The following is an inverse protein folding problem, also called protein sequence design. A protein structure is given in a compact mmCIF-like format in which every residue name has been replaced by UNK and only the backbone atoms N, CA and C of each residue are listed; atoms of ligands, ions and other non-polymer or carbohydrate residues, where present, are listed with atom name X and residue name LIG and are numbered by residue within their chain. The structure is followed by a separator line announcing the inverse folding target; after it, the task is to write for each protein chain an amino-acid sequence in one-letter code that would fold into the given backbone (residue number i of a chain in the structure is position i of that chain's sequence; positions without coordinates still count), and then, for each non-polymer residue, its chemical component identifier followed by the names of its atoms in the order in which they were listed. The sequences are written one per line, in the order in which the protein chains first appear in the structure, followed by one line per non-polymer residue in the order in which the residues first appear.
data_IF_568676624729
#
_entry.id   IF_568676624729
#
_cell.length_a   1.000
_cell.length_b   1.000
_cell.length_c   1.000
_cell.angle_alpha   90.00
_cell.angle_beta   90.00
_cell.angle_gamma   90.00
#
_symmetry.space_group_name_H-M   'P 1'
#
loop_
_entity.id
_entity.type
_entity.pdbx_description
1 polymer ?
#
# COMPACT_ATOMS: atom_id res chain seq x y z
N UNK A 1 -25.79 20.75 8.70
CA UNK A 1 -25.50 21.38 9.83
C UNK A 1 -25.31 22.67 9.27
N UNK A 2 -25.56 24.10 9.94
CA UNK A 2 -25.46 25.36 9.44
C UNK A 2 -23.88 25.60 9.79
N UNK A 3 -23.57 26.27 9.04
CA UNK A 3 -22.06 27.46 9.15
C UNK A 3 -22.42 28.84 9.70
N UNK A 4 -21.36 29.05 10.47
CA UNK A 4 -21.66 30.16 10.85
C UNK A 4 -21.22 31.33 11.02
N UNK A 5 -20.63 30.97 9.14
CA UNK A 5 -19.26 32.18 8.92
C UNK A 5 -18.44 31.85 8.09
N UNK A 6 -17.50 32.40 7.29
CA UNK A 6 -16.59 31.71 6.42
C UNK A 6 -15.47 30.87 7.18
N UNK A 7 -15.18 31.17 8.76
CA UNK A 7 -14.16 31.05 9.64
C UNK A 7 -14.73 29.44 10.07
N UNK A 8 -15.66 29.87 10.60
CA UNK A 8 -16.25 28.05 10.67
C UNK A 8 -16.05 27.25 9.97
N UNK A 9 -16.42 28.00 8.65
CA UNK A 9 -16.63 26.80 7.29
C UNK A 9 -15.24 26.00 7.34
N UNK A 10 -14.09 27.15 7.30
CA UNK A 10 -12.85 26.37 6.76
C UNK A 10 -12.07 25.53 8.08
N UNK A 11 -12.82 26.27 9.24
CA UNK A 11 -11.95 25.39 10.36
C UNK A 11 -13.04 23.81 10.27
N UNK A 12 -13.90 23.98 10.06
CA UNK A 12 -14.40 22.29 10.03
C UNK A 12 -13.95 21.74 8.64
N UNK A 13 -13.93 22.71 7.77
CA UNK A 13 -13.06 21.90 6.65
C UNK A 13 -11.53 21.19 6.55
N UNK A 14 -11.04 21.76 7.42
CA UNK A 14 -9.65 21.38 8.04
C UNK A 14 -9.45 20.61 8.80
N UNK A 15 -10.44 20.62 9.58
CA UNK A 15 -10.59 19.30 10.44
C UNK A 15 -10.41 18.13 9.86
N UNK A 16 -12.32 17.75 9.19
CA UNK A 16 -12.44 16.98 8.34
C UNK A 16 -11.17 16.38 6.85
N UNK A 17 -10.33 17.55 6.42
CA UNK A 17 -9.28 17.48 5.63
C UNK A 17 -8.15 16.15 6.89
N UNK A 18 -8.48 16.49 7.94
CA UNK A 18 -7.18 15.59 9.03
C UNK A 18 -7.53 14.49 9.20
N UNK A 19 -9.39 14.25 9.19
CA UNK A 19 -9.85 13.14 9.57
C UNK A 19 -9.91 12.37 8.41
N UNK A 20 -10.03 12.62 7.02
CA UNK A 20 -10.11 11.86 5.73
C UNK A 20 -9.07 11.39 5.43
N UNK A 21 -7.57 12.05 5.52
CA UNK A 21 -6.31 11.69 4.89
C UNK A 21 -5.84 11.07 6.41
N UNK A 22 -6.08 11.13 7.48
CA UNK A 22 -5.13 10.50 8.08
C UNK A 22 -5.56 8.99 9.11
N UNK A 23 -7.10 9.11 8.93
CA UNK A 23 -7.75 8.22 10.07
C UNK A 23 -8.63 7.09 9.16
N UNK A 24 -9.13 7.27 8.11
CA UNK A 24 -10.14 6.97 6.91
C UNK A 24 -9.21 5.70 6.29
N UNK A 25 -9.37 4.33 5.93
CA UNK A 25 -9.04 3.41 5.17
C UNK A 25 -9.85 3.24 4.11
N UNK A 26 -9.56 3.42 2.99
CA UNK A 26 -10.02 3.27 1.53
C UNK A 26 -9.93 2.01 0.90
N UNK A 27 -11.15 1.23 0.71
CA UNK A 27 -10.91 -0.12 -0.14
C UNK A 27 -10.09 0.37 -1.72
N UNK A 28 -10.24 1.23 -2.37
CA UNK A 28 -9.69 1.46 -3.42
C UNK A 28 -8.20 1.83 -3.21
N UNK A 29 -7.78 1.96 -2.06
CA UNK A 29 -6.03 2.21 -1.48
C UNK A 29 -5.67 1.19 -1.05
N UNK A 30 -6.64 0.03 -1.09
CA UNK A 30 -6.19 -1.37 -0.23
C UNK A 30 -6.69 -1.43 1.09
N UNK A 31 -7.37 -0.36 2.01
CA UNK A 31 -7.39 -0.19 2.96
C UNK A 31 -6.27 0.55 3.46
N UNK A 32 -5.56 1.13 3.00
CA UNK A 32 -4.91 2.42 3.34
C UNK A 32 -5.76 3.85 3.76
N UNK A 33 -5.19 4.76 4.56
CA UNK A 33 -5.36 6.01 4.45
C UNK A 33 -4.83 6.91 3.54
N UNK A 34 -5.48 7.89 2.94
CA UNK A 34 -4.82 8.79 2.05
C UNK A 34 -3.25 8.75 2.10
N UNK A 35 -2.58 9.42 3.39
CA UNK A 35 -1.62 9.73 3.65
C UNK A 35 -0.66 8.64 3.48
N UNK A 36 -0.82 7.43 3.94
CA UNK A 36 0.02 6.21 4.17
C UNK A 36 0.42 6.09 2.51
N UNK A 37 -1.17 5.87 1.68
CA UNK A 37 -0.88 5.30 0.19
C UNK A 37 0.27 6.37 -0.36
N UNK A 38 0.22 7.78 0.01
CA UNK A 38 1.08 9.06 -0.57
C UNK A 38 2.33 8.70 -0.33
N UNK A 39 2.88 8.27 0.81
CA UNK A 39 4.24 8.19 1.56
C UNK A 39 4.84 6.72 0.80
N UNK A 40 3.62 5.69 0.65
CA UNK A 40 4.24 4.31 -0.43
C UNK A 40 4.84 5.12 -1.54
N UNK A 41 4.23 5.89 -2.21
CA UNK A 41 4.62 6.21 -3.63
C UNK A 41 5.58 7.33 -3.32
N UNK A 42 6.16 8.32 -2.06
CA UNK A 42 7.11 8.90 -1.85
C UNK A 42 8.17 7.98 -1.68
N UNK A 43 7.83 6.99 -1.35
CA UNK A 43 9.65 5.89 -1.12
C UNK A 43 9.96 5.35 -2.11
N UNK A 44 8.81 5.07 -3.07
CA UNK A 44 8.85 4.47 -4.26
C UNK A 44 10.02 5.69 -4.99
N UNK A 45 9.42 6.83 -5.22
CA UNK A 45 10.00 8.16 -5.93
C UNK A 45 11.50 8.19 -5.56
N UNK A 46 12.08 8.27 -3.89
CA UNK A 46 12.95 8.33 -3.48
C UNK A 46 13.95 6.66 -4.11
N UNK A 47 13.66 5.58 -4.00
CA UNK A 47 14.14 4.58 -3.99
C UNK A 47 14.72 5.04 -6.01
N UNK A 48 13.59 5.72 -6.98
CA UNK A 48 13.96 5.77 -7.98
C UNK A 48 15.05 6.80 -8.43
N UNK A 49 15.29 7.64 -7.26
CA UNK A 49 16.47 8.37 -6.75
C UNK A 49 17.81 7.91 -6.94
N UNK A 50 17.81 6.47 -6.20
CA UNK A 50 18.61 5.62 -5.97
C UNK A 50 19.24 4.57 -6.27
N UNK A 51 19.18 4.58 -7.53
CA UNK A 51 19.37 3.23 -8.76
C UNK A 51 19.63 1.79 -8.02
N UNK A 52 20.94 2.27 -7.27
CA UNK A 52 21.24 1.25 -6.30
C UNK A 52 20.62 0.30 -5.28
N UNK A 53 19.55 1.26 -5.09
CA UNK A 53 18.69 0.28 -4.02
C UNK A 53 17.68 -0.37 -4.99
N UNK A 54 17.48 -0.29 -5.82
CA UNK A 54 16.60 -0.87 -6.81
C UNK A 54 16.92 -2.28 -7.09
N UNK A 55 18.81 -1.98 -6.92
CA UNK A 55 19.62 -3.46 -7.37
C UNK A 55 19.82 -4.36 -6.14
N UNK A 56 19.42 -4.14 -5.23
CA UNK A 56 19.24 -4.60 -4.08
C UNK A 56 17.88 -5.52 -3.64
N UNK A 57 17.03 -4.72 -4.14
CA UNK A 57 15.75 -5.47 -3.65
C UNK A 57 15.32 -7.09 -4.36
N UNK A 58 15.20 -7.64 -3.49
CA UNK A 58 15.25 -9.10 -4.19
C UNK A 58 14.15 -10.15 -4.71
N UNK A 59 13.78 -9.49 -6.10
CA UNK A 59 12.73 -9.92 -6.63
C UNK A 59 11.99 -10.74 -6.96
N UNK A 60 12.75 -12.07 -6.71
CA UNK A 60 12.54 -13.19 -6.41
C UNK A 60 13.00 -14.02 -5.13
N UNK A 61 11.69 -13.95 -4.57
CA UNK A 61 11.40 -15.25 -3.41
C UNK A 61 12.41 -16.44 -4.06
N UNK A 62 13.03 -16.86 -2.74
CA UNK A 62 13.99 -18.01 -3.50
C UNK A 62 13.04 -19.34 -2.91
N UNK A 63 12.82 -19.96 -4.04
CA UNK A 63 11.36 -20.70 -3.69
C UNK A 63 12.10 -21.55 -2.89
N UNK A 64 11.07 -22.14 -2.16
CA UNK A 64 11.11 -23.05 -0.79
C UNK A 64 11.24 -24.57 -1.29
N UNK A 65 12.68 -25.06 -0.76
CA UNK A 65 13.08 -25.68 -0.54
C UNK A 65 12.22 -27.07 0.22
N UNK A 66 11.62 -28.01 -1.27
CA UNK A 66 11.17 -29.46 -0.57
C UNK A 66 9.63 -29.27 -1.56
N UNK A 67 9.81 -29.61 -2.82
CA UNK A 67 8.59 -30.14 -3.62
C UNK A 67 9.08 -31.20 -4.34
N UNK A 68 9.64 -32.48 -3.01
CA UNK A 68 9.78 -33.77 -3.90
C UNK A 68 9.03 -34.44 -5.21
N UNK A 69 9.32 -34.59 -6.27
CA UNK A 69 8.68 -35.49 -7.51
C UNK A 69 8.18 -36.43 -7.03
N UNK A 70 6.67 -36.96 -6.58
CA UNK A 70 5.93 -37.58 -6.55
C UNK A 70 6.21 -38.38 -8.14
N UNK A 71 6.94 -39.28 -7.92
CA UNK A 71 6.96 -40.49 -8.90
C UNK A 71 5.70 -41.01 -9.90
N UNK A 72 5.83 -40.84 -11.02
CA UNK A 72 4.62 -41.67 -11.99
C UNK A 72 4.48 -43.22 -11.54
N UNK A 73 3.18 -43.74 -10.88
CA UNK A 73 2.91 -44.83 -10.60
C UNK A 73 1.61 -44.82 -11.78
N UNK A 74 2.32 -45.96 -13.10
CA UNK A 74 1.08 -46.97 -13.71
C UNK A 74 0.54 -47.78 -13.09
N UNK A 75 -1.17 -47.52 -13.08
CA UNK A 75 -1.44 -49.30 -12.45
C UNK A 75 -2.58 -49.25 -13.58
N UNK A 76 -2.56 -50.70 -14.52
CA UNK A 76 -3.58 -51.45 -14.82
C UNK A 76 -4.78 -51.58 -14.30
N UNK A 77 -5.30 -51.84 -14.85
CA UNK A 77 -7.14 -52.77 -14.39
C UNK A 77 -8.15 -52.60 -15.22
#
# INVERSE_FOLDING_TARGET
TLFFGLDHARAKIADWVGDYNGQRPHSSLGYLTPAAYAAYLTATCDRLRNPDQLRRSHVANTAPNGVTSAETLTATG
#
